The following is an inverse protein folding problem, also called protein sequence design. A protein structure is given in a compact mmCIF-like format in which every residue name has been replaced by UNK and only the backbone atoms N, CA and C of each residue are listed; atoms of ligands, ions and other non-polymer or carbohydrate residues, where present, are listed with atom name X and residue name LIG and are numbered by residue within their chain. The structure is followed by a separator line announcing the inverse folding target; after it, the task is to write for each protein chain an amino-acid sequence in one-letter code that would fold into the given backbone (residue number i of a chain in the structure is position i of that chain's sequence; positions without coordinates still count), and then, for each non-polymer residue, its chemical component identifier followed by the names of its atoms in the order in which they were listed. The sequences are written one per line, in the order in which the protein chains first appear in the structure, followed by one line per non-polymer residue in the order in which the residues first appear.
data_IF_314830534011
#
_entry.id   IF_314830534011
#
_cell.length_a   1.000
_cell.length_b   1.000
_cell.length_c   1.000
_cell.angle_alpha   90.00
_cell.angle_beta   90.00
_cell.angle_gamma   90.00
#
_symmetry.space_group_name_H-M   'P 1'
#
loop_
_entity.id
_entity.type
_entity.pdbx_description
1 polymer ?
#
# COMPACT_ATOMS: atom_id res chain seq x y z
N UNK A 1 -36.00 -4.20 0.60
CA UNK A 1 -34.47 -3.48 0.42
C UNK A 1 -33.52 -4.96 0.43
N UNK A 2 -32.88 -5.37 -0.40
CA UNK A 2 -31.70 -6.14 0.52
C UNK A 2 -30.47 -4.69 0.89
N UNK A 3 -30.14 -4.96 1.94
CA UNK A 3 -29.11 -4.50 2.42
C UNK A 3 -27.83 -4.85 1.67
N UNK A 4 -27.69 -4.44 0.47
CA UNK A 4 -26.77 -4.73 -0.06
C UNK A 4 -25.25 -4.26 0.75
N UNK A 5 -24.84 -5.38 1.33
CA UNK A 5 -23.12 -5.46 1.94
C UNK A 5 -22.13 -4.85 0.95
N UNK A 6 -21.58 -3.94 1.80
CA UNK A 6 -20.02 -3.14 1.53
C UNK A 6 -18.94 -4.15 0.89
N UNK A 7 -18.74 -3.81 0.13
CA UNK A 7 -17.68 -4.48 -1.09
C UNK A 7 -16.60 -3.78 -1.05
N UNK A 8 -15.03 -4.87 -1.29
CA UNK A 8 -13.94 -3.77 -1.14
C UNK A 8 -13.27 -4.57 -2.09
N UNK A 9 -11.94 -3.88 -3.16
CA UNK A 9 -11.25 -4.26 -3.86
C UNK A 9 -9.90 -4.48 -3.66
N UNK A 10 -8.85 -5.61 -3.22
CA UNK A 10 -7.77 -5.16 -3.19
C UNK A 10 -6.68 -5.76 -3.95
N UNK A 11 -5.94 -4.65 -4.46
CA UNK A 11 -5.36 -5.44 -5.34
C UNK A 11 -3.61 -5.55 -4.98
N UNK A 12 -3.18 -6.38 -5.50
CA UNK A 12 -1.88 -7.15 -4.40
C UNK A 12 -2.49 -8.01 -3.01
N UNK A 13 -3.69 -8.72 -3.23
CA UNK A 13 -4.17 -9.37 -2.38
C UNK A 13 -3.75 -10.70 -2.28
N UNK A 14 -2.96 -11.32 -3.30
CA UNK A 14 -2.21 -12.66 -3.52
C UNK A 14 -0.74 -12.63 -1.96
N UNK A 15 -0.22 -10.73 -1.98
CA UNK A 15 0.69 -10.87 -1.25
C UNK A 15 0.32 -11.05 0.05
N UNK A 16 1.26 -11.09 1.18
CA UNK A 16 0.64 -11.33 2.73
C UNK A 16 0.22 -9.92 3.38
N UNK A 17 0.72 -8.92 2.23
CA UNK A 17 -0.34 -8.20 3.07
C UNK A 17 -1.39 -7.46 2.75
N UNK A 18 -1.68 -7.84 1.41
CA UNK A 18 -2.92 -7.94 1.06
C UNK A 18 -3.62 -8.47 1.43
N UNK A 19 -3.39 -10.36 1.55
CA UNK A 19 -4.03 -11.14 2.06
C UNK A 19 -4.61 -10.71 3.78
N UNK A 20 -3.68 -9.92 4.69
CA UNK A 20 -3.96 -10.08 5.90
C UNK A 20 -4.92 -8.64 5.72
N UNK A 21 -5.31 -7.98 5.00
CA UNK A 21 -6.10 -6.84 4.76
C UNK A 21 -7.51 -7.20 3.90
N UNK A 22 -7.58 -8.13 3.16
CA UNK A 22 -8.67 -8.81 2.42
C UNK A 22 -9.02 -9.54 3.92
N UNK A 23 -8.49 -10.43 4.33
CA UNK A 23 -9.03 -10.99 5.75
C UNK A 23 -9.81 -10.30 6.75
N UNK A 24 -8.83 -9.17 7.17
CA UNK A 24 -9.32 -8.47 8.26
C UNK A 24 -10.76 -7.84 7.46
N UNK A 25 -11.13 -7.14 6.09
CA UNK A 25 -11.84 -6.30 5.74
C UNK A 25 -13.11 -7.35 5.57
N UNK A 26 -12.97 -9.21 5.54
CA UNK A 26 -13.87 -10.14 5.31
C UNK A 26 -14.47 -10.09 6.95
N UNK A 27 -13.88 -10.12 7.89
CA UNK A 27 -14.22 -10.25 9.04
C UNK A 27 -14.71 -8.51 9.65
N UNK A 28 -14.27 -7.80 9.27
CA UNK A 28 -15.67 -6.10 9.06
C UNK A 28 -16.91 -6.63 8.23
N UNK A 29 -16.95 -7.66 7.90
CA UNK A 29 -18.31 -7.65 7.12
C UNK A 29 -18.32 -7.22 5.41
N UNK A 30 -17.35 -7.03 4.77
CA UNK A 30 -17.52 -6.96 3.55
C UNK A 30 -16.98 -7.49 2.80
N UNK A 31 -18.01 -7.42 1.53
CA UNK A 31 -17.39 -8.27 0.28
C UNK A 31 -16.35 -8.30 -0.45
N UNK A 32 -15.21 -9.02 -0.34
CA UNK A 32 -13.88 -8.56 -0.73
C UNK A 32 -13.62 -9.57 -2.20
N UNK A 33 -13.32 -8.69 -3.21
CA UNK A 33 -12.53 -8.96 -4.47
C UNK A 33 -11.05 -8.98 -3.98
N UNK A 34 -10.00 -9.89 -3.67
CA UNK A 34 -8.87 -10.15 -3.43
C UNK A 34 -8.53 -10.47 -4.56
N UNK A 35 -7.22 -9.53 -5.76
CA UNK A 35 -6.66 -9.73 -6.84
C UNK A 35 -5.32 -9.68 -6.60
N UNK A 36 -4.83 -10.65 -7.37
CA UNK A 36 -3.55 -10.79 -7.83
C UNK A 36 -2.91 -10.63 -9.09
N UNK A 37 -1.64 -10.83 -9.42
CA UNK A 37 -0.89 -10.61 -10.57
C UNK A 37 -1.43 -11.38 -11.83
N UNK A 38 -2.20 -12.34 -11.44
CA UNK A 38 -2.66 -13.20 -12.51
C UNK A 38 -3.95 -12.92 -12.84
N UNK A 39 -4.86 -11.93 -12.28
CA UNK A 39 -5.90 -11.14 -12.67
C UNK A 39 -6.14 -9.90 -12.98
N UNK A 40 -4.55 -9.29 -13.59
CA UNK A 40 -4.48 -8.24 -14.12
C UNK A 40 -2.78 -7.26 -14.26
N UNK A 41 -2.41 -7.21 -15.11
CA UNK A 41 -1.19 -6.30 -15.02
C UNK A 41 -1.18 -4.79 -14.92
N UNK A 42 -1.13 -4.53 -13.81
CA UNK A 42 -1.24 -3.04 -13.30
C UNK A 42 -0.39 -2.11 -13.64
N UNK A 43 0.75 -2.49 -14.42
CA UNK A 43 1.55 -1.77 -15.03
C UNK A 43 1.07 -1.21 -16.30
N UNK A 44 0.12 -1.01 -16.79
CA UNK A 44 -0.96 -0.80 -17.90
C UNK A 44 -2.63 -0.26 -17.17
N UNK A 45 -2.89 0.46 -18.06
CA UNK A 45 -4.17 1.45 -17.58
C UNK A 45 -5.53 0.66 -18.31
N UNK A 46 -4.95 -0.50 -19.12
CA UNK A 46 -5.73 -0.97 -19.75
C UNK A 46 -5.93 -2.57 -18.66
N UNK A 47 -4.88 -2.83 -18.15
CA UNK A 47 -4.95 -3.97 -16.89
C UNK A 47 -5.22 -3.32 -15.52
N UNK A 48 -5.45 -2.55 -15.45
CA UNK A 48 -5.93 -1.64 -14.26
C UNK A 48 -7.58 -1.36 -14.32
N UNK A 49 -8.11 -0.82 -16.02
CA UNK A 49 -9.46 -0.67 -15.88
C UNK A 49 -10.42 -2.24 -15.80
N UNK A 50 -9.38 -2.69 -16.28
CA UNK A 50 -10.82 -4.53 -16.59
C UNK A 50 -10.67 -5.09 -15.16
N UNK A 51 -9.62 -4.91 -14.29
CA UNK A 51 -9.47 -5.55 -12.61
C UNK A 51 -10.39 -5.21 -12.29
N UNK A 52 -10.59 -3.65 -11.91
CA UNK A 52 -11.75 -2.97 -11.32
C UNK A 52 -12.79 -3.19 -12.29
N UNK A 53 -13.14 -3.43 -13.32
CA UNK A 53 -14.60 -3.34 -13.91
C UNK A 53 -14.61 -4.96 -13.72
N UNK A 54 -14.20 -6.11 -13.62
CA UNK A 54 -14.14 -7.76 -13.12
C UNK A 54 -14.60 -7.27 -11.38
N UNK A 55 -13.82 -6.64 -10.67
CA UNK A 55 -14.50 -6.34 -9.47
C UNK A 55 -15.55 -6.10 -9.24
N UNK A 56 -16.10 -5.13 -9.90
CA UNK A 56 -17.83 -4.71 -9.56
C UNK A 56 -18.91 -5.19 -10.45
N UNK A 57 -18.49 -5.93 -11.44
CA UNK A 57 -19.46 -7.22 -11.80
C UNK A 57 -19.23 -8.78 -11.00
N UNK A 58 -18.34 -8.76 -10.04
CA UNK A 58 -18.32 -9.46 -9.63
C UNK A 58 -18.98 -9.54 -7.80
N UNK A 59 -19.18 -8.06 -7.78
CA UNK A 59 -19.23 -7.48 -6.20
C UNK A 59 -20.76 -6.83 -6.46
N UNK A 60 -20.77 -5.89 -7.75
CA UNK A 60 -22.17 -5.23 -7.54
C UNK A 60 -22.08 -3.82 -7.15
N UNK A 61 -21.04 -3.87 -6.38
CA UNK A 61 -20.56 -2.24 -6.08
C UNK A 61 -19.16 -2.08 -5.32
N UNK A 62 -18.69 -1.31 -5.63
CA UNK A 62 -17.60 -0.52 -4.42
C UNK A 62 -17.43 -0.13 -3.58
N UNK A 63 -17.58 0.31 -2.30
CA UNK A 63 -17.04 1.12 -0.91
C UNK A 63 -15.42 1.48 -0.53
N UNK A 64 -15.16 0.32 -0.82
CA UNK A 64 -13.51 0.72 -0.52
C UNK A 64 -12.28 -0.05 -1.65
N UNK A 65 -11.32 0.44 -1.67
CA UNK A 65 -10.50 -0.19 -2.84
C UNK A 65 -9.00 0.25 -2.03
N UNK A 66 -8.38 -0.99 -1.51
CA UNK A 66 -6.98 -0.64 -1.75
C UNK A 66 -6.33 -1.57 -2.24
N UNK A 67 -5.29 -0.56 -2.62
CA UNK A 67 -3.81 -0.45 -3.58
C UNK A 67 -2.99 -1.22 -2.96
N UNK A 68 -2.45 -2.74 -3.00
CA UNK A 68 -0.97 -3.17 -2.35
C UNK A 68 -0.19 -3.53 -3.42
N UNK A 69 -0.74 -3.92 -4.45
CA UNK A 69 -0.02 -3.74 -5.42
C UNK A 69 1.58 -3.27 -5.46
N UNK A 70 2.74 -4.16 -5.65
CA UNK A 70 3.89 -3.45 -5.91
C UNK A 70 4.91 -4.87 -6.44
N UNK A 71 5.75 -4.19 -7.06
CA UNK A 71 6.84 -4.69 -7.62
C UNK A 71 8.17 -4.25 -7.50
N UNK A 72 9.29 -4.85 -8.00
CA UNK A 72 11.09 -4.12 -7.88
C UNK A 72 11.33 -3.74 -6.94
N UNK A 73 11.06 -4.33 -5.47
CA UNK A 73 11.68 -4.97 -4.46
C UNK A 73 12.70 -5.50 -4.42
N UNK A 74 14.20 -5.83 -4.91
CA UNK A 74 15.59 -5.73 -5.45
C UNK A 74 16.92 -4.94 -4.72
N UNK A 75 17.46 -5.22 -4.13
CA UNK A 75 18.75 -4.54 -3.93
C UNK A 75 19.81 -4.42 -5.09
N UNK A 76 19.76 -3.47 -5.76
CA UNK A 76 21.10 -3.09 -7.11
C UNK A 76 21.75 -2.06 -6.73
N UNK A 77 23.02 -2.12 -6.57
CA UNK A 77 23.73 -1.05 -6.88
C UNK A 77 23.39 0.16 -8.00
N UNK A 78 23.89 1.60 -7.27
CA UNK A 78 23.12 2.25 -8.23
C UNK A 78 23.38 1.99 -9.84
N UNK A 79 24.50 1.94 -10.06
CA UNK A 79 25.46 1.76 -11.72
C UNK A 79 24.85 0.33 -11.96
N UNK A 80 24.55 -0.61 -11.51
CA UNK A 80 23.60 -2.00 -11.82
C UNK A 80 22.00 -1.57 -12.68
N UNK A 81 21.53 -0.75 -11.74
CA UNK A 81 19.93 -0.91 -12.14
C UNK A 81 19.69 -0.12 -13.72
N UNK A 82 18.72 -1.03 -14.04
CA UNK A 82 18.25 -1.30 -15.47
C UNK A 82 17.00 -0.26 -15.36
N UNK A 83 17.11 -0.31 -17.03
CA UNK A 83 15.59 0.52 -17.59
C UNK A 83 14.17 -0.69 -17.18
N UNK A 84 14.17 -1.63 -16.81
CA UNK A 84 13.08 -2.78 -16.83
C UNK A 84 13.19 -2.50 -15.33
N UNK A 85 14.23 -2.91 -14.65
CA UNK A 85 13.69 -2.58 -12.84
C UNK A 85 13.15 -0.71 -12.60
N UNK A 86 13.27 -0.49 -13.30
CA UNK A 86 13.15 0.93 -13.06
C UNK A 86 11.33 0.90 -13.73
N UNK A 87 11.45 0.34 -13.89
CA UNK A 87 9.61 0.25 -15.09
C UNK A 87 9.14 -0.74 -14.27
N UNK A 88 9.77 -1.58 -14.06
CA UNK A 88 8.81 -2.14 -12.89
C UNK A 88 8.40 -1.77 -11.72
N UNK A 89 9.16 -1.27 -11.00
CA UNK A 89 8.82 -0.55 -9.46
C UNK A 89 8.40 0.50 -9.70
N UNK A 90 7.96 1.29 -10.92
CA UNK A 90 6.59 2.48 -10.98
C UNK A 90 5.68 1.96 -11.47
N UNK A 91 5.76 0.78 -12.38
CA UNK A 91 4.47 0.48 -13.44
C UNK A 91 3.40 -0.65 -12.24
N UNK A 92 3.60 -1.30 -11.92
CA UNK A 92 2.57 -1.87 -10.73
C UNK A 92 2.43 -0.60 -9.22
N UNK A 93 3.25 0.09 -8.88
CA UNK A 93 3.40 0.65 -7.73
C UNK A 93 2.23 1.87 -7.59
N UNK A 94 3.53 3.00 -8.71
CA UNK A 94 3.12 4.15 -8.74
C UNK A 94 1.53 4.66 -9.79
N UNK A 95 2.27 4.02 -10.95
CA UNK A 95 1.22 3.72 -12.48
C UNK A 95 0.07 3.07 -11.85
N UNK A 96 0.31 1.75 -11.15
CA UNK A 96 -0.95 1.16 -11.11
C UNK A 96 -1.79 1.81 -10.34
N UNK A 97 -1.37 2.23 -9.25
CA UNK A 97 -1.68 2.96 -7.99
C UNK A 97 -2.74 4.11 -8.58
N UNK A 98 -2.31 5.07 -9.60
CA UNK A 98 -3.40 6.26 -10.24
C UNK A 98 -4.50 5.58 -11.29
N UNK A 99 -4.28 4.19 -11.96
CA UNK A 99 -4.87 3.87 -12.75
C UNK A 99 -5.93 3.24 -11.75
N UNK A 100 -5.55 2.29 -11.32
CA UNK A 100 -6.93 2.04 -10.62
C UNK A 100 -7.67 2.79 -9.56
N UNK A 101 -7.12 3.86 -9.19
CA UNK A 101 -7.66 4.88 -8.42
C UNK A 101 -8.95 5.62 -9.90
N UNK A 102 -8.29 5.89 -10.91
CA UNK A 102 -9.04 6.34 -12.21
C UNK A 102 -10.38 5.84 -12.27
N UNK A 103 -9.84 4.43 -12.11
CA UNK A 103 -11.13 3.61 -12.97
C UNK A 103 -12.09 3.35 -11.71
N UNK A 104 -11.85 3.27 -10.32
CA UNK A 104 -12.82 2.96 -9.11
C UNK A 104 -13.00 4.02 -9.10
N UNK A 105 -12.84 5.59 -9.45
CA UNK A 105 -13.44 6.37 -8.66
C UNK A 105 -15.21 6.64 -9.11
N UNK A 106 -15.65 6.84 -10.62
CA UNK A 106 -17.01 6.63 -10.94
C UNK A 106 -18.08 5.33 -10.21
N UNK A 107 -17.58 4.27 -9.70
CA UNK A 107 -17.88 3.43 -9.13
C UNK A 107 -17.67 3.52 -7.53
N UNK A 108 -16.95 3.81 -7.32
CA UNK A 108 -17.24 4.55 -5.53
C UNK A 108 -17.89 5.40 -5.96
N UNK A 109 -18.17 6.44 -6.17
CA UNK A 109 -19.15 7.58 -6.52
C UNK A 109 -20.70 7.51 -6.43
N UNK A 110 -20.83 5.73 -7.13
CA UNK A 110 -22.42 5.36 -7.58
C UNK A 110 -22.31 4.60 -6.65
N UNK A 111 -21.76 4.23 -5.44
CA UNK A 111 -21.86 3.49 -4.16
C UNK A 111 -22.28 4.36 -3.04
N UNK A 112 -22.16 5.80 -3.68
CA UNK A 112 -22.91 6.94 -2.13
C UNK A 112 -21.37 7.06 -1.81
N UNK A 113 -20.14 7.46 -2.57
CA UNK A 113 -18.54 7.88 -1.85
C UNK A 113 -18.03 6.58 -1.19
N UNK A 114 -16.72 6.68 -0.86
CA UNK A 114 -15.97 5.49 -0.36
C UNK A 114 -14.64 5.72 -0.05
N UNK A 115 -13.54 5.26 -0.32
CA UNK A 115 -12.36 4.78 0.53
C UNK A 115 -11.11 4.47 -0.57
N UNK A 116 -10.23 5.27 -0.85
CA UNK A 116 -9.49 4.54 -1.53
C UNK A 116 -7.96 4.35 -0.80
N UNK A 117 -7.27 3.68 -0.31
CA UNK A 117 -6.44 3.33 0.13
C UNK A 117 -4.70 3.24 -0.47
N UNK A 118 -4.11 3.44 -0.13
CA UNK A 118 -2.76 3.04 -1.19
C UNK A 118 -1.62 2.63 -0.35
N UNK A 119 -1.10 1.12 -0.27
CA UNK A 119 0.06 0.47 0.44
C UNK A 119 0.94 1.39 0.40
N UNK A 120 1.64 2.59 1.02
CA UNK A 120 2.66 3.00 0.66
C UNK A 120 4.31 1.95 1.37
N UNK A 121 5.42 3.04 1.41
CA UNK A 121 6.01 2.23 2.19
C UNK A 121 6.98 3.27 3.03
N UNK A 122 8.09 2.97 4.14
CA UNK A 122 8.54 3.67 5.12
C UNK A 122 9.69 4.18 3.95
N UNK A 123 9.90 4.05 3.07
CA UNK A 123 11.15 3.96 2.11
C UNK A 123 10.58 5.77 1.43
N UNK A 124 9.29 5.77 1.31
CA UNK A 124 8.38 7.19 1.11
C UNK A 124 9.71 8.02 1.50
N UNK A 125 9.93 8.01 2.88
CA UNK A 125 10.41 8.80 3.63
C UNK A 125 12.07 9.02 4.51
N UNK A 126 12.35 7.53 3.73
CA UNK A 126 13.63 6.53 4.45
C UNK A 126 14.66 6.38 3.03
N UNK A 127 15.86 7.09 2.62
CA UNK A 127 16.36 6.79 1.32
C UNK A 127 17.10 5.71 1.75
N UNK A 128 16.92 4.75 0.71
CA UNK A 128 17.76 3.54 0.68
C UNK A 128 18.20 3.30 -0.35
N UNK A 129 20.00 3.20 -0.89
CA UNK A 129 20.79 3.90 -1.78
C UNK A 129 20.20 2.19 -3.00
N UNK A 130 20.20 1.17 -2.10
CA UNK A 130 20.30 -0.15 -3.17
C UNK A 130 18.85 -0.48 -3.52
N UNK A 131 17.82 0.35 -3.25
CA UNK A 131 16.37 0.54 -3.29
C UNK A 131 15.89 1.69 -4.47
N UNK A 132 16.65 2.22 -5.15
CA UNK A 132 16.09 3.55 -5.38
C UNK A 132 15.32 3.85 -6.48
N UNK A 133 15.01 2.54 -7.76
CA UNK A 133 13.25 2.63 -8.29
C UNK A 133 12.27 2.36 -7.26
N UNK A 134 12.80 1.65 -6.27
CA UNK A 134 11.44 1.10 -4.70
C UNK A 134 11.05 2.46 -4.28
N UNK A 135 12.06 3.37 -3.67
CA UNK A 135 12.15 4.40 -3.16
C UNK A 135 11.47 5.80 -4.03
N UNK A 136 11.69 5.82 -4.93
CA UNK A 136 10.82 6.98 -6.12
C UNK A 136 9.47 6.29 -6.00
N UNK A 137 9.18 5.02 -6.30
CA UNK A 137 8.14 4.96 -7.18
C UNK A 137 7.04 5.08 -5.62
N UNK A 138 7.66 4.49 -4.32
CA UNK A 138 6.57 4.95 -3.47
C UNK A 138 6.77 6.28 -2.93
N UNK A 139 7.72 7.22 -3.08
CA UNK A 139 7.23 8.57 -2.59
C UNK A 139 6.21 9.22 -3.90
N UNK A 140 6.47 8.89 -5.14
CA UNK A 140 5.19 9.07 -5.88
C UNK A 140 4.08 8.62 -5.82
N UNK A 141 3.64 7.18 -4.97
CA UNK A 141 2.88 6.61 -4.71
C UNK A 141 2.19 7.57 -2.71
N UNK A 142 3.04 8.44 -2.27
CA UNK A 142 2.73 8.73 -1.33
C UNK A 142 2.13 10.26 -1.72
N UNK A 143 2.85 10.93 -2.56
CA UNK A 143 2.46 11.86 -3.31
C UNK A 143 1.17 12.14 -4.02
N UNK A 144 0.84 10.29 -4.66
CA UNK A 144 -0.76 10.85 -5.07
C UNK A 144 -1.47 10.66 -4.80
N UNK A 145 -1.48 9.71 -3.12
CA UNK A 145 -2.47 10.05 -1.58
C UNK A 145 -3.02 11.59 -1.75
N UNK A 146 -2.18 12.20 -1.81
CA UNK A 146 -2.73 13.58 -1.47
C UNK A 146 -3.28 14.03 -2.66
N UNK A 147 -2.88 14.34 -3.66
CA UNK A 147 -3.54 14.90 -4.99
C UNK A 147 -4.53 14.00 -5.44
N UNK A 148 -5.31 12.59 -4.96
CA UNK A 148 -6.35 12.08 -5.24
C UNK A 148 -7.01 12.65 -4.28
N UNK A 149 -6.88 12.90 -3.48
CA UNK A 149 -7.83 12.79 -1.90
C UNK A 149 -8.11 14.86 -2.26
N UNK A 150 -7.17 15.39 -3.02
CA UNK A 150 -7.84 16.34 -3.53
C UNK A 150 -8.82 16.87 -4.49
N UNK A 151 -8.79 15.19 -5.29
CA UNK A 151 -8.84 15.61 -6.95
C UNK A 151 -10.26 14.56 -6.81
N UNK A 152 -10.95 13.99 -5.72
CA UNK A 152 -11.82 13.15 -5.72
C UNK A 152 -12.71 13.34 -4.46
N UNK A 153 -12.62 14.60 -3.58
CA UNK A 153 -13.00 15.04 -2.34
C UNK A 153 -14.51 15.48 -3.29
N UNK A 154 -15.33 15.91 -2.68
CA UNK A 154 -15.37 15.29 -1.10
C UNK A 154 -16.16 14.09 -1.22
N UNK A 155 -16.69 13.17 -2.13
CA UNK A 155 -17.01 11.96 -1.90
C UNK A 155 -16.15 10.74 -1.90
N UNK A 156 -15.20 11.28 -2.14
CA UNK A 156 -13.94 9.87 -1.72
C UNK A 156 -12.54 10.10 -1.41
N UNK A 157 -12.47 9.58 -0.01
CA UNK A 157 -11.41 9.75 0.61
C UNK A 157 -10.36 9.26 0.10
N UNK A 158 -9.04 9.68 0.09
CA UNK A 158 -7.79 8.55 -0.20
C UNK A 158 -7.32 8.99 1.18
N UNK A 159 -6.55 8.01 1.48
CA UNK A 159 -5.29 7.87 2.40
C UNK A 159 -4.39 6.49 2.40
N UNK A 160 -3.12 7.28 2.81
CA UNK A 160 -2.24 5.88 2.83
C UNK A 160 -1.86 5.11 3.64
N UNK A 161 -1.11 3.84 3.94
CA UNK A 161 -0.79 3.53 5.17
C UNK A 161 0.97 2.88 4.69
N UNK A 162 2.07 3.85 5.63
CA UNK A 162 3.42 3.67 5.34
C UNK A 162 3.67 2.56 6.11
N UNK A 163 3.46 1.04 6.06
CA UNK A 163 4.51 -0.07 6.85
C UNK A 163 6.21 0.32 6.51
N UNK A 164 6.49 -0.55 7.75
CA UNK A 164 7.92 -0.27 8.28
C UNK A 164 8.00 -1.78 7.72
N UNK A 165 9.13 -2.82 8.34
CA UNK A 165 9.41 -4.35 8.01
C UNK A 165 8.30 -4.52 8.78
N UNK A 166 7.41 -5.71 7.82
CA UNK A 166 6.29 -6.13 8.37
C UNK A 166 6.55 -7.35 7.91
N UNK A 167 7.45 -7.97 6.98
CA UNK A 167 7.83 -9.13 6.03
C UNK A 167 9.02 -9.39 6.10
N UNK A 168 9.57 -10.85 6.56
CA UNK A 168 11.18 -10.86 6.19
C UNK A 168 11.15 -12.27 5.45
N UNK A 169 12.49 -12.25 4.28
CA UNK A 169 12.44 -13.35 3.60
C UNK A 169 14.09 -13.55 3.74
N UNK A 170 14.75 -13.18 4.53
CA UNK A 170 16.08 -13.58 5.37
C UNK A 170 16.20 -14.60 6.38
N UNK A 171 17.23 -14.55 6.56
CA UNK A 171 17.99 -15.59 6.78
C UNK A 171 18.18 -15.44 8.40
N UNK A 172 18.65 -16.39 9.62
CA UNK A 172 19.03 -15.71 11.18
C UNK A 172 19.39 -14.86 10.93
N UNK A 173 18.84 -14.02 12.13
CA UNK A 173 19.24 -12.81 12.92
C UNK A 173 18.97 -11.60 12.07
N UNK A 174 17.91 -12.00 10.94
CA UNK A 174 17.67 -10.90 10.45
C UNK A 174 16.40 -9.92 11.18
N UNK A 175 15.30 -10.96 11.69
CA UNK A 175 14.24 -10.58 12.44
C UNK A 175 14.85 -9.88 13.64
N UNK A 176 16.02 -9.96 14.51
CA UNK A 176 16.47 -9.35 15.30
C UNK A 176 17.00 -8.16 15.05
N UNK A 177 18.14 -8.26 14.15
CA UNK A 177 18.62 -6.71 12.98
C UNK A 177 17.29 -6.12 13.10
N UNK A 178 16.44 -6.05 12.32
CA UNK A 178 15.41 -5.26 12.17
C UNK A 178 14.52 -4.66 13.28
N UNK A 179 14.26 -5.65 14.26
CA UNK A 179 13.12 -5.48 15.31
C UNK A 179 14.39 -4.08 16.28
N UNK A 180 15.76 -4.65 15.93
CA UNK A 180 16.40 -3.33 17.03
C UNK A 180 16.98 -1.98 16.21
N UNK A 181 15.83 -2.02 14.81
CA UNK A 181 15.98 -0.67 14.51
C UNK A 181 14.00 -0.27 14.41
N UNK A 182 13.64 -0.37 15.32
CA UNK A 182 12.46 -0.02 16.20
C UNK A 182 12.02 0.29 16.97
N UNK A 183 11.78 1.28 17.51
CA UNK A 183 11.62 1.99 18.84
C UNK A 183 10.62 1.06 20.00
N UNK A 184 9.47 0.17 19.36
CA UNK A 184 8.56 -0.92 19.50
C UNK A 184 9.37 -2.57 19.82
N UNK A 185 10.68 -2.42 19.60
CA UNK A 185 11.51 -3.53 19.62
C UNK A 185 11.22 -4.82 19.20
N UNK A 186 10.55 -4.54 17.81
CA UNK A 186 9.95 -5.80 16.82
C UNK A 186 9.83 -5.15 15.79
N UNK A 187 9.98 -5.97 14.67
CA UNK A 187 8.88 -6.21 13.48
C UNK A 187 7.64 -6.07 13.49
N UNK A 188 7.02 -5.44 12.56
CA UNK A 188 5.28 -5.75 12.41
C UNK A 188 5.14 -6.87 11.49
N UNK A 189 3.86 -7.07 11.62
CA UNK A 189 3.19 -7.96 11.13
C UNK A 189 2.20 -7.53 9.69
N UNK A 190 1.87 -8.44 8.59
CA UNK A 190 0.31 -7.73 7.76
C UNK A 190 -0.83 -7.37 8.79
N UNK A 191 -0.80 -8.17 9.56
CA UNK A 191 -2.25 -7.66 10.52
C UNK A 191 -1.78 -6.52 11.10
N UNK A 192 -0.72 -5.93 11.59
CA UNK A 192 -0.39 -3.97 11.87
C UNK A 192 -0.78 -3.64 10.54
N UNK A 193 -0.45 -4.00 9.54
CA UNK A 193 -1.24 -3.26 8.50
C UNK A 193 -2.66 -3.10 8.31
N UNK A 194 -3.27 -4.31 8.21
CA UNK A 194 -4.37 -4.69 8.07
C UNK A 194 -5.46 -4.24 9.02
N UNK A 195 -4.59 -3.47 10.25
CA UNK A 195 -5.33 -3.05 11.33
C UNK A 195 -5.80 -1.70 11.15
N UNK A 196 -4.61 -0.86 10.56
CA UNK A 196 -4.28 0.51 9.93
C UNK A 196 -5.24 0.59 9.24
N UNK A 197 -5.75 -0.25 7.94
CA UNK A 197 -6.33 -0.04 6.84
C UNK A 197 -8.29 -0.02 7.58
N UNK A 198 -8.17 -0.97 8.39
CA UNK A 198 -9.41 -0.78 9.18
C UNK A 198 -9.99 0.10 9.91
N UNK A 199 -8.65 1.41 10.60
CA UNK A 199 -9.22 1.99 11.14
C UNK A 199 -9.59 3.43 10.29
N UNK A 200 -8.65 3.31 9.23
CA UNK A 200 -9.04 4.57 8.06
C UNK A 200 -10.45 4.34 7.34
N UNK A 201 -10.74 3.08 7.24
CA UNK A 201 -12.36 2.43 6.95
C UNK A 201 -13.11 3.61 7.88
N UNK A 202 -13.58 3.17 9.26
CA UNK A 202 -13.98 4.03 10.16
C UNK A 202 -13.75 5.77 9.98
N UNK A 203 -12.72 6.48 9.81
CA UNK A 203 -12.22 7.70 10.17
C UNK A 203 -12.59 8.20 9.19
N UNK A 204 -13.98 8.94 8.91
CA UNK A 204 -14.58 9.42 8.56
C UNK A 204 -14.29 10.89 7.95
N UNK A 205 -13.65 11.55 9.15
CA UNK A 205 -12.71 13.03 8.75
C UNK A 205 -11.51 13.08 8.18
N UNK A 206 -10.88 11.80 7.98
CA UNK A 206 -9.19 11.42 7.82
C UNK A 206 -9.28 11.15 6.08
N UNK A 207 -8.28 12.11 5.78
CA UNK A 207 -8.14 12.57 3.76
C UNK A 207 -7.02 12.66 3.30
N UNK A 208 -6.16 12.37 2.80
CA UNK A 208 -4.74 13.12 1.92
C UNK A 208 -3.77 12.80 3.33
N UNK A 209 -3.87 11.89 3.92
CA UNK A 209 -3.08 11.67 4.95
C UNK A 209 -2.59 9.91 4.90
N UNK A 210 -1.31 10.28 5.19
CA UNK A 210 -0.61 8.46 5.30
C UNK A 210 0.12 8.45 7.15
N UNK A 211 -0.90 7.27 7.34
CA UNK A 211 -0.45 6.42 8.70
C UNK A 211 0.73 5.58 8.42
N UNK A 212 1.55 5.94 9.27
CA UNK A 212 2.97 5.40 9.16
C UNK A 212 2.81 4.42 10.40
N UNK A 213 3.40 2.96 9.92
CA UNK A 213 3.44 1.68 10.82
C UNK A 213 4.37 0.92 10.63
N UNK A 214 5.29 1.63 11.53
CA UNK A 214 6.85 1.06 11.38
C UNK A 214 7.71 1.05 12.12
N UNK A 215 6.27 0.60 13.68
CA UNK A 215 6.98 0.65 15.30
C UNK A 215 8.22 1.64 15.56
N UNK A 216 7.91 2.82 15.02
CA UNK A 216 8.89 4.11 15.37
C UNK A 216 10.04 3.94 14.73
N UNK A 217 10.16 3.16 13.56
CA UNK A 217 11.59 3.27 12.90
C UNK A 217 12.39 4.61 12.08
N UNK A 218 11.00 5.21 11.77
CA UNK A 218 11.27 6.53 11.21
C UNK A 218 12.25 7.77 12.03
N UNK A 219 11.40 7.60 13.74
CA UNK A 219 12.27 8.03 14.82
C UNK A 219 13.34 8.07 15.18
N UNK A 220 13.86 6.15 14.70
CA UNK A 220 14.92 5.96 15.67
C UNK A 220 15.90 6.73 14.90
N UNK A 221 17.10 7.84 15.46
CA UNK A 221 18.18 8.34 15.09
C UNK A 221 18.96 6.76 15.36
N UNK A 222 20.19 7.23 14.15
CA UNK A 222 21.12 6.23 13.62
C UNK A 222 22.05 7.22 15.48
N UNK A 223 22.20 5.26 16.00
CA UNK A 223 23.08 5.48 16.94
C UNK A 223 24.19 5.85 16.71
N UNK A 224 24.64 6.91 16.86
CA UNK A 224 26.20 7.68 16.61
C UNK A 224 26.92 6.63 17.51
N UNK A 225 27.66 6.47 16.36
CA UNK A 225 29.20 6.01 16.91
C UNK A 225 29.57 6.14 17.94
N UNK A 226 29.62 5.71 19.11
CA UNK A 226 30.31 6.05 20.44
C UNK A 226 31.74 6.78 19.99
N UNK A 227 32.26 7.94 19.86
CA UNK A 227 33.52 8.20 19.86
C UNK A 227 34.11 7.57 21.12
N UNK A 228 34.95 6.69 21.43
CA UNK A 228 35.82 5.83 22.32
C UNK A 228 36.70 6.88 22.07
N UNK A 229 36.44 8.06 22.80
CA UNK A 229 37.72 9.02 23.42
C UNK A 229 38.64 8.32 24.25
N UNK A 230 39.51 8.41 23.61
CA UNK A 230 40.42 7.53 24.96
C UNK A 230 41.47 8.95 25.30
#
# INVERSE_FOLDING_TARGET
MEDSQRAALVTGGTGRVGRAIAARLEADGFRVKAAGRADGDLSRADGARRLVEEAVAALGRLDVVVHAAAEGFAPRPLEDVTEEDWDAALGATAKGAFFVAQAAAPHLRAAGGGLLVLIEDVASYEPWPLFAPHCAAKAAEAMLTRVLARALAPEIRVCGVAPGTVTLDGGPGQAERRAAETLLGRIGSPEDVAEAVAYLVHAGFVTGASLVVDGGRLLQRERGTKSTGS
#
